data_IF_292278992779
#
_entry.id   IF_292278992779
#
_cell.length_a   1.000
_cell.length_b   1.000
_cell.length_c   1.000
_cell.angle_alpha   90.00
_cell.angle_beta   90.00
_cell.angle_gamma   90.00
#
_symmetry.space_group_name_H-M   'P 1'
#
loop_
_entity.id
_entity.type
_entity.pdbx_description
1 polymer ?
#
# COMPACT_ATOMS: atom_id res chain seq x y z
N UNK A 1 9.92 -8.70 -9.28
CA UNK A 1 9.41 -7.95 -10.48
C UNK A 1 9.80 -6.01 -9.78
N UNK A 2 10.96 -5.94 -10.37
CA UNK A 2 10.96 -4.22 -10.46
C UNK A 2 10.19 -3.29 -11.02
N UNK A 3 9.75 -2.17 -11.29
CA UNK A 3 9.68 -1.51 -11.97
C UNK A 3 10.99 -0.30 -11.96
N UNK A 4 11.62 -0.68 -13.12
CA UNK A 4 13.09 -0.18 -14.02
C UNK A 4 12.48 1.39 -13.76
N UNK A 5 11.66 1.87 -14.28
CA UNK A 5 11.34 3.38 -14.14
C UNK A 5 11.31 3.96 -12.77
N UNK A 6 11.35 2.95 -11.62
CA UNK A 6 11.17 3.82 -10.14
C UNK A 6 12.60 4.12 -9.92
N UNK A 7 14.07 3.96 -10.39
CA UNK A 7 15.31 4.20 -10.60
C UNK A 7 14.94 5.65 -11.31
N UNK A 8 15.24 6.76 -10.91
CA UNK A 8 15.36 8.09 -11.45
C UNK A 8 15.94 8.18 -12.67
N UNK A 9 15.87 8.17 -13.74
CA UNK A 9 16.75 8.02 -15.26
C UNK A 9 16.23 9.15 -16.15
N UNK A 10 16.73 10.14 -16.78
CA UNK A 10 16.58 11.21 -17.33
C UNK A 10 16.00 10.06 -18.49
N UNK A 11 15.37 11.31 -19.49
CA UNK A 11 14.49 10.24 -20.68
C UNK A 11 15.49 10.02 -21.84
N UNK A 12 15.20 9.00 -22.52
CA UNK A 12 15.37 8.93 -23.69
C UNK A 12 14.45 7.88 -24.42
N UNK A 13 14.00 8.54 -25.65
CA UNK A 13 12.78 7.68 -26.46
C UNK A 13 13.42 6.80 -27.66
N UNK A 14 13.32 4.96 -27.66
CA UNK A 14 12.82 4.63 -29.06
C UNK A 14 12.51 3.40 -29.16
N UNK A 15 12.03 3.35 -30.34
CA UNK A 15 11.18 1.33 -31.00
C UNK A 15 10.40 0.79 -30.69
N UNK A 16 9.56 1.11 -31.24
CA UNK A 16 8.46 0.11 -31.33
C UNK A 16 8.57 -1.25 -32.49
N UNK A 17 8.51 -2.05 -32.46
CA UNK A 17 7.68 -3.24 -33.53
C UNK A 17 7.59 -4.61 -32.81
N UNK A 18 6.30 -4.89 -33.06
CA UNK A 18 5.78 -6.20 -33.83
C UNK A 18 5.72 -7.64 -33.96
N UNK A 19 4.89 -8.83 -33.32
CA UNK A 19 4.58 -9.97 -34.43
C UNK A 19 4.05 -10.85 -33.33
N UNK A 20 2.81 -10.80 -33.78
CA UNK A 20 1.90 -12.26 -34.49
C UNK A 20 2.20 -13.85 -33.73
N UNK A 21 1.32 -14.22 -33.44
CA UNK A 21 0.74 -15.65 -33.64
C UNK A 21 0.86 -17.14 -32.79
N UNK A 22 -0.67 -17.47 -32.95
CA UNK A 22 -1.21 -18.69 -32.71
C UNK A 22 -0.19 -20.14 -32.17
N UNK A 23 -0.88 -20.79 -31.45
CA UNK A 23 -2.28 -22.20 -31.72
C UNK A 23 -2.16 -22.70 -30.81
N UNK A 24 -3.96 -23.42 -30.98
CA UNK A 24 -4.40 -24.53 -30.75
C UNK A 24 -4.24 -25.65 -29.65
N UNK A 25 -5.28 -25.80 -28.95
CA UNK A 25 -5.36 -27.45 -28.73
C UNK A 25 -4.56 -28.49 -27.40
N UNK A 26 -5.16 -29.07 -26.34
CA UNK A 26 -6.41 -30.18 -26.38
C UNK A 26 -6.71 -30.11 -25.26
N UNK A 27 -8.02 -30.85 -25.09
CA UNK A 27 -8.58 -31.80 -24.12
C UNK A 27 -8.52 -32.82 -23.48
N UNK A 28 -8.80 -32.87 -22.37
CA UNK A 28 -8.81 -34.15 -21.74
C UNK A 28 -10.32 -34.24 -20.72
N UNK A 29 -11.02 -35.16 -20.47
CA UNK A 29 -11.61 -35.67 -19.72
C UNK A 29 -11.74 -36.99 -18.98
N UNK A 30 -12.66 -36.89 -18.07
CA UNK A 30 -12.78 -38.67 -17.14
C UNK A 30 -12.77 -38.09 -15.68
N UNK A 31 -13.90 -38.60 -14.84
CA UNK A 31 -14.62 -39.37 -14.93
C UNK A 31 -15.08 -39.39 -12.75
N UNK A 32 -16.34 -38.73 -12.44
CA UNK A 32 -17.37 -39.66 -12.35
C UNK A 32 -17.37 -40.29 -11.07
N UNK A 33 -18.54 -40.52 -10.32
CA UNK A 33 -19.08 -41.19 -9.01
C UNK A 33 -19.17 -40.68 -7.66
N UNK A 34 -20.15 -39.77 -6.92
CA UNK A 34 -20.88 -40.55 -5.87
C UNK A 34 -20.42 -40.83 -4.62
N UNK A 35 -21.04 -40.76 -3.27
CA UNK A 35 -22.02 -40.61 -2.69
C UNK A 35 -22.31 -40.12 -0.75
N UNK A 36 -23.14 -39.23 -0.57
CA UNK A 36 -23.37 -38.97 0.86
C UNK A 36 -23.24 -40.11 2.08
N UNK A 37 -22.76 -39.78 2.77
CA UNK A 37 -24.27 -39.39 4.02
C UNK A 37 -24.08 -38.37 5.38
N UNK A 38 -24.78 -37.81 5.85
CA UNK A 38 -25.33 -37.64 6.97
C UNK A 38 -24.59 -37.57 8.16
N UNK A 39 -24.76 -37.29 9.25
CA UNK A 39 -24.19 -37.18 10.58
C UNK A 39 -25.25 -36.78 11.84
N UNK A 40 -26.15 -37.66 12.93
CA UNK A 40 -26.73 -37.60 13.59
C UNK A 40 -25.95 -36.83 14.57
N UNK A 41 -27.17 -36.02 15.45
CA UNK A 41 -26.60 -35.24 17.04
C UNK A 41 -26.64 -35.93 17.94
N UNK A 42 -25.68 -35.87 18.92
CA UNK A 42 -25.89 -36.45 20.39
C UNK A 42 -25.07 -36.04 21.13
N UNK A 43 -25.77 -36.21 22.29
CA UNK A 43 -25.32 -34.46 23.56
C UNK A 43 -24.46 -34.75 24.54
N UNK A 44 -23.91 -33.62 25.04
CA UNK A 44 -22.93 -32.98 26.12
C UNK A 44 -22.68 -34.29 27.00
N UNK A 45 -21.55 -34.73 27.71
CA UNK A 45 -21.37 -35.02 28.86
C UNK A 45 -20.50 -34.02 29.61
N UNK A 46 -19.90 -33.23 30.61
CA UNK A 46 -19.51 -32.20 31.34
C UNK A 46 -18.23 -33.18 32.54
N UNK A 47 -17.10 -32.84 31.90
CA UNK A 47 -15.96 -33.18 32.95
C UNK A 47 -14.47 -32.18 32.41
N UNK A 48 -14.34 -31.57 33.58
CA UNK A 48 -13.98 -30.62 32.61
C UNK A 48 -12.60 -30.24 34.02
N UNK A 49 -11.12 -31.26 34.07
CA UNK A 49 -10.42 -30.88 35.16
C UNK A 49 -9.58 -29.68 34.82
N UNK A 50 -9.15 -28.87 35.69
CA UNK A 50 -7.98 -27.70 35.74
C UNK A 50 -6.75 -28.48 34.21
N UNK A 51 -6.77 -27.62 33.26
CA UNK A 51 -5.62 -28.20 32.56
C UNK A 51 -4.19 -27.01 32.88
N UNK A 52 -3.74 -27.47 33.42
CA UNK A 52 -2.08 -26.92 33.91
C UNK A 52 -1.86 -25.56 32.75
N UNK A 53 -1.52 -24.70 33.38
CA UNK A 53 -1.15 -23.41 32.41
C UNK A 53 0.13 -24.02 31.95
N UNK A 54 -0.36 -23.16 30.16
CA UNK A 54 0.67 -23.93 29.08
C UNK A 54 2.41 -23.22 29.58
N UNK A 55 2.68 -24.52 29.32
CA UNK A 55 4.47 -23.95 29.57
C UNK A 55 5.17 -23.43 27.73
N UNK A 56 5.30 -21.83 27.90
CA UNK A 56 5.74 -21.45 26.76
C UNK A 56 6.66 -22.27 26.19
N UNK A 57 6.96 -22.92 25.12
CA UNK A 57 8.46 -23.10 24.70
C UNK A 57 8.99 -21.92 23.74
N UNK A 58 9.66 -20.93 24.03
CA UNK A 58 10.20 -19.94 23.40
C UNK A 58 11.43 -20.41 22.54
N UNK A 59 11.18 -20.18 20.94
CA UNK A 59 12.50 -20.62 19.81
C UNK A 59 13.44 -19.23 20.28
N UNK A 60 14.64 -19.77 19.94
CA UNK A 60 16.08 -19.06 20.23
C UNK A 60 14.99 -17.52 20.06
N UNK A 61 15.49 -16.47 21.13
CA UNK A 61 15.51 -15.07 21.27
C UNK A 61 16.56 -14.56 20.00
N UNK A 62 16.18 -14.51 18.99
CA UNK A 62 16.76 -13.22 18.20
C UNK A 62 15.39 -12.74 18.51
N UNK A 63 15.24 -11.65 19.32
CA UNK A 63 13.95 -10.95 19.35
C UNK A 63 14.35 -9.43 18.46
N UNK A 64 13.64 -9.62 17.21
CA UNK A 64 14.15 -9.56 15.99
C UNK A 64 13.26 -7.63 16.23
N UNK A 65 12.40 -7.76 17.40
CA UNK A 65 11.21 -7.08 17.24
C UNK A 65 11.68 -5.60 17.46
N UNK A 66 11.14 -5.41 16.20
CA UNK A 66 11.60 -3.58 15.61
C UNK A 66 10.37 -2.39 16.15
N UNK A 67 11.27 -1.95 16.97
CA UNK A 67 10.74 -0.83 17.53
C UNK A 67 10.09 0.28 16.92
N UNK A 68 9.58 0.80 16.37
CA UNK A 68 8.44 2.35 15.54
C UNK A 68 8.81 3.53 16.50
N UNK A 69 9.54 4.32 15.74
CA UNK A 69 9.33 5.78 16.65
C UNK A 69 9.69 6.31 15.28
N UNK A 70 8.33 7.29 15.05
CA UNK A 70 8.78 8.70 14.18
C UNK A 70 9.50 9.51 14.93
N UNK A 71 10.43 10.05 13.49
CA UNK A 71 11.70 10.75 14.03
C UNK A 71 11.12 12.41 14.38
N UNK A 72 10.15 12.80 13.74
CA UNK A 72 9.44 13.95 14.05
C UNK A 72 8.27 13.60 15.49
N UNK A 73 7.84 13.87 16.38
CA UNK A 73 6.79 13.60 17.37
C UNK A 73 6.22 14.94 16.95
N UNK A 74 6.20 15.95 16.67
CA UNK A 74 5.64 17.28 16.13
C UNK A 74 4.96 17.09 15.13
N UNK A 75 5.23 16.52 13.71
CA UNK A 75 4.69 16.44 12.32
C UNK A 75 3.28 16.06 12.75
N UNK A 76 2.36 15.33 13.87
CA UNK A 76 1.52 14.70 13.53
C UNK A 76 0.55 15.14 14.89
N UNK A 77 1.15 16.39 15.12
CA UNK A 77 0.28 16.76 16.75
C UNK A 77 -1.35 17.08 16.27
N UNK A 78 -2.02 17.25 17.30
CA UNK A 78 -3.75 17.96 17.01
C UNK A 78 -4.07 18.10 16.18
N UNK A 79 -3.60 19.59 15.67
CA UNK A 79 -3.91 20.69 14.74
C UNK A 79 -3.45 20.65 13.59
N UNK A 80 -2.28 19.65 13.01
CA UNK A 80 -2.10 18.84 11.93
C UNK A 80 -3.23 17.95 11.91
N UNK A 81 -3.65 16.89 12.39
CA UNK A 81 -4.21 15.45 12.36
C UNK A 81 -5.77 16.24 12.01
N UNK A 82 -6.10 17.40 12.93
CA UNK A 82 -7.53 18.06 12.22
C UNK A 82 -7.32 18.45 11.37
N UNK A 83 -6.36 19.35 11.26
CA UNK A 83 -6.52 19.83 9.37
C UNK A 83 -6.63 18.79 8.29
N UNK A 84 -5.74 17.79 8.31
CA UNK A 84 -5.94 16.98 7.30
C UNK A 84 -7.23 16.04 7.31
N UNK A 85 -7.93 16.21 8.45
CA UNK A 85 -8.88 14.98 8.23
C UNK A 85 -10.28 16.74 7.99
N UNK A 86 -10.31 17.89 8.03
CA UNK A 86 -11.01 18.78 7.52
C UNK A 86 -10.48 19.18 5.94
N UNK A 87 -9.92 19.07 5.41
CA UNK A 87 -8.95 18.70 4.19
C UNK A 87 -9.77 17.57 3.48
N UNK A 88 -9.42 16.66 3.75
CA UNK A 88 -10.08 14.69 3.92
C UNK A 88 -11.53 15.15 3.52
N UNK A 89 -12.07 15.71 4.66
CA UNK A 89 -13.83 15.77 4.70
C UNK A 89 -14.35 17.18 3.87
N UNK A 90 -13.98 17.57 3.30
CA UNK A 90 -14.47 19.06 2.43
C UNK A 90 -15.09 18.55 1.28
N UNK A 91 -16.44 18.50 1.51
CA UNK A 91 -17.06 18.42 0.09
C UNK A 91 -16.95 19.60 -0.91
N UNK A 92 -16.64 20.97 -0.40
CA UNK A 92 -16.46 21.78 -1.39
C UNK A 92 -15.12 21.36 -2.68
N UNK A 93 -14.11 21.10 -1.77
CA UNK A 93 -13.03 20.90 -2.64
C UNK A 93 -13.35 19.73 -3.64
N UNK A 94 -14.04 18.58 -3.36
CA UNK A 94 -14.53 17.19 -3.86
C UNK A 94 -15.18 17.82 -4.95
N UNK A 95 -15.82 18.96 -4.92
CA UNK A 95 -17.03 18.83 -6.19
C UNK A 95 -16.27 20.03 -7.12
N UNK A 96 -15.79 20.94 -6.27
CA UNK A 96 -15.11 21.68 -7.17
C UNK A 96 -14.02 21.08 -8.67
N UNK A 97 -12.89 19.80 -7.61
CA UNK A 97 -11.96 19.30 -8.54
C UNK A 97 -12.61 18.17 -9.00
N UNK A 98 -13.88 17.89 -8.88
CA UNK A 98 -14.57 17.19 -10.21
C UNK A 98 -15.50 17.59 -11.17
N UNK A 99 -15.34 18.95 -10.66
CA UNK A 99 -16.31 19.45 -12.18
C UNK A 99 -15.01 20.25 -12.83
N UNK A 100 -13.61 19.70 -12.79
CA UNK A 100 -12.62 20.35 -13.48
C UNK A 100 -12.48 19.37 -14.77
N UNK A 101 -12.60 19.89 -16.09
CA UNK A 101 -11.91 18.99 -17.32
C UNK A 101 -10.73 19.90 -17.53
N UNK A 102 -9.64 20.17 -17.36
CA UNK A 102 -8.43 20.48 -17.97
C UNK A 102 -8.16 20.10 -19.55
N UNK A 103 -7.88 21.07 -20.47
CA UNK A 103 -7.00 20.45 -21.34
C UNK A 103 -6.05 20.18 -21.60
N UNK A 104 -4.90 21.19 -20.94
CA UNK A 104 -3.58 20.94 -20.25
C UNK A 104 -2.71 20.99 -19.04
N UNK A 105 -1.65 20.01 -18.40
CA UNK A 105 -1.07 20.48 -17.32
C UNK A 105 -1.17 21.59 -16.79
N UNK A 106 -1.10 22.83 -18.05
CA UNK A 106 -0.83 24.07 -17.71
C UNK A 106 -2.58 24.47 -16.93
N UNK A 107 -3.63 24.14 -17.37
CA UNK A 107 -4.57 24.71 -17.02
C UNK A 107 -4.86 23.67 -16.11
N UNK A 108 -4.80 22.44 -15.93
CA UNK A 108 -4.83 22.15 -14.48
C UNK A 108 -4.27 22.89 -13.81
N UNK A 109 -2.53 23.37 -13.67
CA UNK A 109 -2.20 23.67 -12.47
C UNK A 109 -2.64 25.36 -12.52
N UNK A 110 -3.13 25.99 -13.24
CA UNK A 110 -3.96 27.46 -12.91
C UNK A 110 -5.17 26.83 -12.20
N UNK A 111 -6.36 25.81 -12.20
CA UNK A 111 -7.42 25.65 -11.70
C UNK A 111 -6.97 25.26 -10.28
N UNK A 112 -6.13 24.03 -10.20
CA UNK A 112 -5.36 24.17 -8.35
C UNK A 112 -4.89 25.47 -7.63
N UNK A 113 -4.25 26.19 -8.19
CA UNK A 113 -3.58 27.62 -7.79
C UNK A 113 -4.39 28.44 -7.44
N UNK A 114 -5.69 28.20 -8.47
CA UNK A 114 -7.09 29.20 -8.04
C UNK A 114 -7.63 28.93 -6.46
N UNK A 115 -8.02 27.54 -6.73
CA UNK A 115 -8.24 27.06 -5.55
C UNK A 115 -7.98 26.55 -4.27
N UNK A 116 -6.49 26.77 -4.45
CA UNK A 116 -5.55 26.40 -3.20
C UNK A 116 -5.36 28.16 -2.95
N UNK A 117 -5.17 29.10 -3.61
CA UNK A 117 -5.39 30.50 -2.92
C UNK A 117 -5.71 31.13 -1.40
N UNK A 118 -4.39 31.16 -0.40
CA UNK A 118 -5.17 31.44 0.36
C UNK A 118 -5.35 30.26 1.62
N UNK A 119 -5.04 28.99 1.08
CA UNK A 119 -4.94 27.41 1.57
C UNK A 119 -3.75 27.69 2.27
N UNK A 120 -4.50 26.79 3.35
CA UNK A 120 -3.30 25.99 4.15
C UNK A 120 -2.12 25.08 3.27
N UNK A 121 -1.34 24.71 3.08
CA UNK A 121 -0.25 24.13 2.72
C UNK A 121 -1.19 22.17 2.54
N UNK A 122 -1.57 22.24 3.69
CA UNK A 122 -2.43 20.69 3.71
C UNK A 122 -3.88 20.59 2.60
N UNK A 123 -4.32 21.55 2.81
CA UNK A 123 -5.08 21.72 1.74
C UNK A 123 -5.17 22.11 0.24
N UNK A 124 -3.87 22.72 0.13
CA UNK A 124 -3.14 22.61 -1.06
C UNK A 124 -2.75 21.12 -1.71
N UNK A 125 -2.08 20.26 -0.79
CA UNK A 125 -1.40 18.68 -1.36
C UNK A 125 -3.15 17.65 -1.05
N UNK A 126 -3.78 18.40 -0.73
CA UNK A 126 -5.15 17.15 -0.38
C UNK A 126 -5.42 17.88 -1.67
N UNK A 127 -6.07 18.73 -2.43
CA UNK A 127 -6.28 19.03 -3.49
C UNK A 127 -6.03 18.65 -4.88
N UNK A 128 -4.51 18.54 -5.03
CA UNK A 128 -3.54 17.76 -6.07
C UNK A 128 -3.76 16.26 -5.94
N UNK A 129 -3.56 15.77 -4.57
CA UNK A 129 -3.72 14.47 -4.33
C UNK A 129 -5.52 13.74 -4.88
N UNK A 130 -6.26 14.56 -4.71
CA UNK A 130 -7.42 14.19 -4.80
C UNK A 130 -7.69 14.63 -5.95
N UNK A 131 -7.26 15.28 -6.68
CA UNK A 131 -7.23 15.39 -8.56
C UNK A 131 -6.71 14.33 -9.22
N UNK A 132 -5.69 13.67 -8.82
CA UNK A 132 -4.63 12.73 -8.98
C UNK A 132 -5.42 10.90 -8.95
N UNK A 133 -5.57 11.49 -7.23
CA UNK A 133 -6.45 9.67 -7.49
C UNK A 133 -7.97 9.55 -8.24
N UNK A 134 -8.50 10.98 -8.52
CA UNK A 134 -9.81 10.50 -9.04
C UNK A 134 -9.84 10.75 -10.69
N UNK A 135 -8.47 10.82 -11.13
CA UNK A 135 -8.34 11.28 -12.75
C UNK A 135 -7.55 10.12 -13.01
N UNK A 136 -6.43 9.71 -12.76
CA UNK A 136 -5.78 8.50 -13.06
C UNK A 136 -5.93 7.75 -12.84
N UNK A 137 -5.20 6.67 -13.72
CA UNK A 137 -5.67 5.20 -13.43
C UNK A 137 -4.20 4.52 -13.47
N UNK A 138 -4.16 3.06 -12.76
CA UNK A 138 -3.38 2.64 -13.00
C UNK A 138 -2.85 1.84 -14.07
N UNK A 139 -2.12 1.79 -14.80
CA UNK A 139 -1.44 1.41 -16.43
C UNK A 139 -0.98 -0.22 -15.62
N UNK A 140 -2.13 -0.47 -15.83
CA UNK A 140 -1.89 -2.49 -15.50
C UNK A 140 -1.06 -3.05 -16.66
N UNK A 141 -1.50 -2.65 -18.21
CA UNK A 141 -0.79 -3.31 -19.10
C UNK A 141 0.52 -3.07 -19.12
N UNK A 142 1.46 -1.89 -19.25
CA UNK A 142 2.03 -1.20 -19.19
C UNK A 142 2.99 -2.02 -17.77
N UNK A 143 2.08 -2.22 -16.56
CA UNK A 143 3.18 -2.88 -15.22
C UNK A 143 3.32 -4.37 -15.85
N UNK A 144 2.29 -4.99 -15.97
CA UNK A 144 2.40 -6.14 -16.40
C UNK A 144 3.46 -6.76 -17.51
N UNK A 145 3.29 -6.10 -18.20
CA UNK A 145 4.04 -6.20 -19.59
C UNK A 145 5.62 -5.97 -19.35
N UNK A 146 5.68 -5.04 -18.76
CA UNK A 146 7.04 -4.08 -18.63
C UNK A 146 7.54 -3.37 -19.76
N UNK A 147 6.41 -3.08 -20.16
CA UNK A 147 6.30 -2.30 -21.72
C UNK A 147 5.79 -0.81 -21.14
N UNK A 148 6.90 -0.06 -20.33
CA UNK A 148 6.20 1.73 -19.83
C UNK A 148 6.16 2.45 -20.97
N UNK A 149 4.89 2.86 -20.94
CA UNK A 149 4.73 4.25 -21.79
C UNK A 149 5.43 5.53 -20.96
N UNK A 150 4.85 6.49 -21.20
CA UNK A 150 5.34 7.89 -20.84
C UNK A 150 4.95 8.12 -19.27
N UNK A 151 5.66 7.57 -18.82
CA UNK A 151 5.86 8.06 -16.99
C UNK A 151 6.36 9.99 -16.47
N UNK A 152 6.17 10.65 -17.90
CA UNK A 152 6.19 12.45 -17.46
C UNK A 152 5.05 12.95 -16.64
N UNK A 153 4.63 13.76 -16.39
CA UNK A 153 4.00 14.77 -15.75
C UNK A 153 3.17 14.71 -17.03
N UNK A 154 3.71 15.10 -18.31
CA UNK A 154 2.77 15.13 -19.25
C UNK A 154 2.09 14.31 -19.73
N UNK A 155 2.72 13.02 -20.11
CA UNK A 155 2.50 11.53 -20.39
C UNK A 155 1.37 11.07 -19.88
N UNK A 156 1.23 11.20 -18.38
CA UNK A 156 0.42 10.72 -17.36
C UNK A 156 -0.72 11.69 -17.37
N UNK A 157 -0.84 12.83 -17.59
CA UNK A 157 -1.74 14.20 -17.96
C UNK A 157 -2.59 13.23 -18.89
N UNK A 158 -1.72 13.49 -19.76
CA UNK A 158 -2.61 13.18 -21.46
C UNK A 158 -3.10 11.51 -21.52
N UNK A 159 -2.54 10.90 -20.89
CA UNK A 159 -3.15 9.44 -21.29
C UNK A 159 -4.22 8.94 -20.08
N UNK A 160 -4.00 9.59 -19.02
CA UNK A 160 -4.49 9.55 -17.45
C UNK A 160 -4.13 8.28 -17.14
N UNK A 161 -3.36 7.50 -17.28
CA UNK A 161 -3.09 7.10 -16.99
C UNK A 161 -1.03 6.63 -16.15
N UNK A 162 -1.04 5.77 -15.80
CA UNK A 162 0.56 5.75 -15.27
C UNK A 162 0.77 4.17 -14.35
N UNK A 163 2.14 4.27 -14.08
CA UNK A 163 2.95 3.45 -13.37
C UNK A 163 2.81 4.05 -11.56
N UNK A 164 3.57 3.58 -10.75
CA UNK A 164 3.73 4.31 -9.37
C UNK A 164 4.66 5.72 -9.48
N UNK A 165 5.83 5.35 -10.68
CA UNK A 165 6.70 6.57 -10.86
C UNK A 165 5.67 7.65 -11.56
N UNK A 166 4.85 7.47 -13.01
CA UNK A 166 3.92 8.04 -13.49
C UNK A 166 3.17 9.13 -12.24
N UNK A 167 2.55 8.27 -11.19
CA UNK A 167 2.16 9.11 -10.22
C UNK A 167 2.98 10.09 -9.51
N UNK A 168 3.96 9.45 -9.16
CA UNK A 168 4.92 10.42 -7.98
C UNK A 168 5.48 11.76 -9.27
N UNK A 169 5.68 11.10 -10.49
CA UNK A 169 6.08 12.59 -11.05
C UNK A 169 5.12 13.73 -11.18
N UNK A 170 3.70 12.96 -11.38
CA UNK A 170 2.78 14.25 -11.64
C UNK A 170 2.56 14.80 -10.61
N UNK A 171 2.36 14.28 -9.27
CA UNK A 171 2.46 14.78 -8.17
C UNK A 171 3.81 16.01 -7.86
N UNK A 172 4.88 15.36 -8.23
CA UNK A 172 6.17 16.17 -8.13
C UNK A 172 5.93 17.74 -8.82
N UNK A 173 5.39 17.19 -10.02
CA UNK A 173 5.50 18.28 -10.81
C UNK A 173 4.41 19.01 -10.25
N UNK A 174 3.38 19.43 -10.11
CA UNK A 174 2.31 19.84 -9.81
C UNK A 174 2.64 20.67 -8.44
N UNK A 175 3.74 20.01 -7.41
CA UNK A 175 3.95 20.83 -6.28
C UNK A 175 5.29 21.78 -6.56
N UNK A 176 5.45 21.19 -7.72
CA UNK A 176 6.95 22.41 -8.18
C UNK A 176 5.86 23.81 -8.83
N UNK A 177 4.80 23.75 -9.63
CA UNK A 177 4.33 24.72 -9.97
C UNK A 177 3.93 25.19 -8.80
N UNK A 178 3.54 24.81 -7.63
CA UNK A 178 2.84 26.08 -6.48
C UNK A 178 3.88 26.18 -5.64
N UNK A 179 4.78 25.60 -6.00
CA UNK A 179 6.02 26.36 -5.31
C UNK A 179 6.12 25.63 -3.75
N UNK A 180 5.61 23.96 -3.97
CA UNK A 180 5.37 23.58 -2.49
C UNK A 180 6.33 22.68 -2.63
N UNK A 181 7.49 22.39 -1.39
CA UNK A 181 8.78 21.41 -1.67
C UNK A 181 7.95 19.92 -1.65
N UNK A 182 8.15 19.20 -2.51
CA UNK A 182 8.43 17.91 -2.78
C UNK A 182 9.06 17.02 -3.28
N UNK A 183 9.70 15.54 -2.66
CA UNK A 183 10.67 14.85 -3.34
C UNK A 183 9.94 13.44 -3.84
N UNK A 184 10.32 13.06 -4.64
CA UNK A 184 10.09 11.68 -4.97
C UNK A 184 11.23 10.40 -4.20
N UNK A 185 10.85 9.61 -3.99
CA UNK A 185 10.71 8.84 -3.18
C UNK A 185 11.05 7.47 -4.11
N UNK A 186 11.98 6.48 -3.84
CA UNK A 186 12.19 5.30 -4.77
C UNK A 186 12.30 4.36 -3.63
N UNK A 187 11.77 3.07 -3.50
CA UNK A 187 11.88 1.88 -2.71
C UNK A 187 11.53 1.03 -2.66
N UNK A 188 10.89 0.26 -2.00
CA UNK A 188 10.17 -1.30 -1.79
C UNK A 188 8.74 -1.03 -0.97
N UNK A 189 8.20 -1.89 -1.66
CA UNK A 189 6.67 -2.32 -1.34
C UNK A 189 6.26 -3.61 -1.28
N UNK A 190 5.44 -3.76 -0.17
CA UNK A 190 4.74 -4.95 0.29
C UNK A 190 2.96 -4.99 -0.75
N UNK A 191 3.56 -4.79 -1.98
CA UNK A 191 2.34 -4.36 -2.91
C UNK A 191 1.83 -5.61 -3.42
N UNK A 192 1.43 -5.73 -4.87
CA UNK A 192 0.89 -6.84 -5.44
C UNK A 192 1.95 -7.49 -5.75
N UNK A 193 2.58 -9.06 -5.93
CA UNK A 193 3.67 -10.05 -6.08
C UNK A 193 4.41 -10.07 -5.23
N UNK A 194 3.91 -9.65 -4.05
CA UNK A 194 5.45 -9.46 -2.86
C UNK A 194 5.46 -10.88 -2.10
N UNK A 195 4.43 -11.63 -2.04
CA UNK A 195 4.31 -12.99 -1.20
C UNK A 195 4.92 -13.94 -2.44
N UNK A 196 5.35 -13.30 -3.97
CA UNK A 196 5.87 -14.62 -4.74
C UNK A 196 7.17 -14.49 -4.43
N UNK A 197 7.66 -13.67 -3.99
CA UNK A 197 9.34 -13.36 -4.05
C UNK A 197 9.92 -14.53 -3.15
N UNK A 198 10.81 -15.18 -3.91
CA UNK A 198 11.91 -16.37 -3.34
C UNK A 198 12.77 -15.45 -2.38
N UNK A 199 13.28 -14.58 -2.81
CA UNK A 199 14.75 -13.48 -2.05
C UNK A 199 14.33 -11.73 -1.87
N UNK A 200 14.72 -11.37 -1.57
CA UNK A 200 14.75 -9.92 -0.67
C UNK A 200 15.48 -9.46 -1.89
N UNK A 201 14.02 -7.87 -1.96
CA UNK A 201 14.61 -7.28 -3.33
C UNK A 201 15.88 -6.89 -3.71
N UNK A 202 16.63 -6.67 -4.85
CA UNK A 202 17.94 -6.13 -4.76
C UNK A 202 17.83 -4.94 -5.70
N UNK A 203 16.40 -4.04 -6.13
CA UNK A 203 15.97 -3.10 -7.11
C UNK A 203 14.79 -2.86 -6.45
N UNK A 204 15.06 -1.58 -6.04
CA UNK A 204 13.41 -0.53 -6.07
C UNK A 204 12.49 -1.23 -6.89
N UNK A 205 10.83 -1.10 -6.55
CA UNK A 205 9.63 -1.71 -7.12
C UNK A 205 8.90 -0.76 -6.88
N UNK A 206 9.15 0.31 -6.31
CA UNK A 206 8.11 1.51 -5.81
C UNK A 206 8.38 2.80 -5.82
N UNK A 207 7.82 3.74 -6.40
CA UNK A 207 7.89 5.18 -6.12
C UNK A 207 7.10 5.89 -5.54
N UNK A 208 7.05 7.06 -4.46
CA UNK A 208 5.93 7.58 -4.33
C UNK A 208 6.54 9.12 -3.55
N UNK A 209 6.12 9.83 -2.43
CA UNK A 209 6.95 11.65 -2.59
C UNK A 209 6.36 11.83 -1.45
N UNK A 210 7.90 12.42 -0.83
CA UNK A 210 7.54 13.75 0.30
C UNK A 210 7.19 14.39 0.20
N UNK A 211 6.52 15.31 1.31
CA UNK A 211 6.06 16.95 1.34
C UNK A 211 6.61 17.63 2.47
N UNK A 212 6.77 18.97 2.37
CA UNK A 212 7.28 19.28 3.32
C UNK A 212 5.66 20.84 3.80
N UNK A 213 5.49 20.45 5.02
CA UNK A 213 4.88 21.14 5.35
C UNK A 213 5.17 22.11 6.54
N UNK A 214 4.97 23.02 6.91
CA UNK A 214 5.56 23.89 8.09
C UNK A 214 6.45 23.40 8.87
N UNK A 215 7.97 23.23 8.03
CA UNK A 215 8.89 22.42 8.07
C UNK A 215 9.31 21.24 8.60
N UNK A 216 7.91 20.77 8.63
CA UNK A 216 7.66 19.04 9.07
C UNK A 216 7.59 18.23 7.49
N UNK A 217 8.56 16.96 7.30
CA UNK A 217 8.35 16.12 6.17
C UNK A 217 7.40 15.38 6.44
N UNK A 218 6.53 14.90 5.48
CA UNK A 218 5.62 13.60 5.21
C UNK A 218 5.43 12.80 4.02
N UNK A 219 4.80 12.03 4.59
CA UNK A 219 4.83 10.65 3.98
C UNK A 219 3.43 11.23 2.56
N UNK A 220 3.85 11.26 1.13
CA UNK A 220 2.46 11.11 0.32
C UNK A 220 2.74 9.81 -1.02
N UNK A 221 1.33 8.92 -0.77
CA UNK A 221 1.32 7.87 -1.97
C UNK A 221 0.14 8.19 -2.36
N UNK A 222 0.07 8.87 -3.78
CA UNK A 222 -0.79 9.17 -4.69
C UNK A 222 -1.14 7.89 -5.43
N UNK A 223 -0.57 6.88 -5.93
CA UNK A 223 -1.03 5.32 -6.49
C UNK A 223 -1.98 4.15 -5.71
N UNK A 224 -1.91 3.96 -4.58
CA UNK A 224 -2.95 3.44 -3.79
C UNK A 224 -3.13 4.33 -3.29
N UNK A 225 -3.60 5.71 -3.02
CA UNK A 225 -4.43 6.68 -3.05
C UNK A 225 -5.47 6.61 -4.26
N UNK A 226 -4.98 6.74 -5.21
CA UNK A 226 -5.71 5.94 -6.41
C UNK A 226 -6.74 4.75 -6.43
N UNK A 227 -6.37 3.88 -6.14
CA UNK A 227 -6.99 2.75 -6.22
C UNK A 227 -6.49 1.27 -6.14
N UNK A 228 -6.80 0.32 -6.01
CA UNK A 228 -6.05 -1.22 -6.20
C UNK A 228 -6.04 -1.80 -7.34
N UNK A 229 -5.31 -2.90 -7.37
CA UNK A 229 -5.85 -4.06 -8.39
C UNK A 229 -6.38 -5.71 -7.31
N UNK A 230 -7.36 -5.36 -8.17
CA UNK A 230 -8.16 -6.60 -8.05
C UNK A 230 -7.86 -8.23 -8.42
N UNK A 231 -8.31 -9.00 -8.12
CA UNK A 231 -7.65 -10.55 -7.91
C UNK A 231 -7.59 -11.34 -9.56
N UNK A 232 -8.24 -9.98 -10.78
CA UNK A 232 -8.05 -10.54 -11.62
C UNK A 232 -6.95 -9.65 -12.34
N UNK A 233 -6.24 -8.94 -11.48
CA UNK A 233 -5.03 -8.29 -12.18
C UNK A 233 -5.63 -6.67 -12.56
N UNK A 234 -7.24 -6.07 -12.55
CA UNK A 234 -7.17 -4.82 -13.18
C UNK A 234 -7.83 -3.68 -11.94
N UNK A 235 -7.01 -2.65 -12.27
CA UNK A 235 -7.67 -1.47 -11.76
C UNK A 235 -8.56 -1.32 -11.50
N UNK A 236 -8.90 -1.04 -10.22
CA UNK A 236 -9.79 -0.07 -9.67
C UNK A 236 -9.60 1.04 -8.99
N UNK A 237 -10.76 1.74 -9.50
CA UNK A 237 -9.89 2.86 -8.45
C UNK A 237 -11.58 3.47 -7.44
N UNK A 238 -10.31 3.15 -6.46
CA UNK A 238 -11.03 3.75 -4.68
C UNK A 238 -10.42 5.17 -4.28
N UNK A 239 -10.85 5.70 -3.77
CA UNK A 239 -10.08 7.02 -3.12
C UNK A 239 -9.70 6.18 -1.80
N UNK A 240 -8.37 6.04 -1.44
CA UNK A 240 -7.58 5.44 -0.40
C UNK A 240 -7.49 6.84 0.65
N UNK A 241 -7.95 7.37 1.09
CA UNK A 241 -7.44 9.27 2.06
C UNK A 241 -6.29 8.25 3.33
N UNK A 242 -6.49 7.55 3.20
CA UNK A 242 -5.21 6.82 4.24
C UNK A 242 -3.92 7.51 3.40
N UNK A 243 -4.05 7.01 2.45
CA UNK A 243 -2.61 7.65 1.62
C UNK A 243 -2.26 8.92 1.84
N UNK A 244 -2.89 10.16 1.66
CA UNK A 244 -2.93 11.21 1.85
C UNK A 244 -2.09 11.70 3.24
N UNK A 245 -1.09 12.01 3.18
CA UNK A 245 0.34 12.14 4.86
C UNK A 245 -0.06 11.07 5.88
N UNK A 246 -0.17 9.76 5.61
CA UNK A 246 0.12 8.60 6.23
C UNK A 246 1.13 8.97 7.48
N UNK A 247 0.97 8.75 8.49
CA UNK A 247 2.13 8.28 9.37
C UNK A 247 3.16 7.29 9.25
N UNK A 248 5.15 8.37 9.09
CA UNK A 248 5.63 7.01 8.88
C UNK A 248 5.54 5.79 9.81
N UNK A 249 5.22 5.24 10.92
CA UNK A 249 5.36 4.68 11.83
C UNK A 249 3.86 3.39 11.04
N UNK A 250 3.13 4.04 10.09
CA UNK A 250 2.16 2.82 9.36
C UNK A 250 2.95 2.63 8.25
N UNK A 251 3.18 3.50 7.52
CA UNK A 251 3.61 3.44 6.41
C UNK A 251 4.96 2.25 6.09
N UNK A 252 5.46 2.46 7.33
CA UNK A 252 6.50 1.68 7.09
C UNK A 252 6.55 0.07 7.13
N UNK A 253 4.87 -0.52 7.29
CA UNK A 253 5.06 -1.89 7.01
C UNK A 253 4.63 -2.24 5.87
N UNK A 254 4.44 -1.36 5.05
CA UNK A 254 4.42 -2.04 3.54
C UNK A 254 5.02 -0.93 2.50
N UNK A 255 5.76 0.10 2.51
CA UNK A 255 7.12 0.70 1.98
C UNK A 255 8.24 1.00 2.66
N UNK A 256 8.99 0.67 2.16
CA UNK A 256 10.37 0.88 2.89
C UNK A 256 11.36 1.59 1.62
N UNK A 257 11.78 3.18 1.52
CA UNK A 257 12.43 3.92 1.15
C UNK A 257 13.82 3.14 0.66
N UNK A 258 14.63 3.23 -0.28
CA UNK A 258 15.91 2.89 -0.53
C UNK A 258 16.84 4.12 0.38
N UNK A 259 16.40 5.33 0.65
CA UNK A 259 17.26 6.03 0.77
C UNK A 259 16.52 6.15 2.54
N UNK A 260 17.21 5.45 3.50
CA UNK A 260 16.89 5.66 5.07
C UNK A 260 16.06 6.77 5.91
N UNK A 261 17.08 8.20 5.26
CA UNK A 261 15.90 9.02 5.70
C UNK A 261 14.52 9.51 5.45
N UNK A 262 14.15 8.64 4.47
CA UNK A 262 12.89 9.31 3.94
C UNK A 262 11.75 8.09 4.49
N UNK A 263 12.34 7.36 5.75
CA UNK A 263 11.66 6.45 6.79
C UNK A 263 11.21 7.56 7.86
N UNK A 264 11.37 8.76 7.79
CA UNK A 264 11.07 9.43 8.66
C UNK A 264 10.46 9.26 10.11
N UNK A 265 11.62 8.15 10.63
CA UNK A 265 11.95 7.36 11.92
C UNK A 265 13.07 7.60 12.42
N UNK A 266 13.09 7.47 13.89
CA UNK A 266 14.07 8.13 14.47
C UNK A 266 15.67 7.04 14.63
N UNK A 267 14.81 5.73 14.16
CA UNK A 267 15.69 4.58 14.05
C UNK A 267 15.62 3.76 12.80
N UNK A 268 15.87 4.30 11.81
CA UNK A 268 15.26 3.60 10.76
C UNK A 268 15.89 2.29 10.52
N UNK A 269 14.95 1.30 9.98
CA UNK A 269 14.95 -0.04 9.46
C UNK A 269 15.18 -0.09 8.63
N UNK A 270 16.27 -1.87 8.54
CA UNK A 270 16.62 -2.45 6.94
C UNK A 270 15.77 -3.57 6.41
N UNK A 271 16.30 -3.78 5.42
CA UNK A 271 15.66 -4.91 4.48
C UNK A 271 15.39 -6.04 5.31
N UNK A 272 16.19 -6.69 5.77
CA UNK A 272 15.85 -7.81 6.54
C UNK A 272 14.68 -7.55 7.59
N UNK A 273 14.76 -6.51 8.81
CA UNK A 273 13.86 -5.97 9.60
C UNK A 273 12.60 -5.80 8.87
N UNK A 274 12.41 -4.80 7.74
CA UNK A 274 11.22 -4.85 6.71
C UNK A 274 10.61 -6.54 6.37
N UNK A 275 11.47 -7.37 6.02
CA UNK A 275 10.69 -8.43 5.79
C UNK A 275 10.06 -9.56 6.39
N UNK A 276 10.58 -9.18 8.01
CA UNK A 276 10.29 -9.71 8.62
C UNK A 276 8.94 -9.36 9.68
N UNK A 277 8.70 -8.06 9.42
CA UNK A 277 7.57 -7.54 10.15
C UNK A 277 6.06 -7.94 9.15
N UNK A 278 4.84 -7.74 9.95
CA UNK A 278 3.77 -8.33 9.71
C UNK A 278 3.69 -7.43 8.44
N UNK A 279 2.58 -8.33 7.54
CA UNK A 279 1.77 -7.18 6.28
C UNK A 279 0.76 -6.50 7.05
N UNK A 280 0.81 -5.15 7.32
CA UNK A 280 -0.46 -4.30 8.05
C UNK A 280 -1.02 -3.54 6.75
N UNK A 281 -2.05 -3.12 7.10
CA UNK A 281 -2.78 -2.47 5.96
C UNK A 281 -3.24 -1.28 6.51
N UNK A 282 -3.97 -0.63 5.69
CA UNK A 282 -4.90 0.67 5.87
C UNK A 282 -5.97 0.43 7.58
N UNK A 283 -6.88 -0.48 6.67
CA UNK A 283 -7.64 -0.68 7.98
C UNK A 283 -7.08 -1.25 9.07
N UNK A 284 -5.92 -1.73 9.20
CA UNK A 284 -5.50 -2.44 10.40
C UNK A 284 -5.02 -0.77 11.40
N UNK A 285 -4.80 0.13 10.66
CA UNK A 285 -4.67 1.61 11.45
C UNK A 285 -5.91 1.97 12.00
N UNK A 286 -7.06 2.13 10.92
CA UNK A 286 -8.09 2.98 11.14
C UNK A 286 -9.42 1.97 12.14
N UNK A 287 -8.77 0.83 12.15
CA UNK A 287 -9.51 0.58 13.42
C UNK A 287 -8.44 0.33 14.86
N UNK A 288 -7.56 0.46 14.78
CA UNK A 288 -6.38 1.16 15.99
C UNK A 288 -6.72 -0.51 16.54
N UNK A 289 -6.19 -1.62 15.27
CA UNK A 289 -5.60 -2.95 16.14
C UNK A 289 -3.97 -2.91 16.49
N UNK A 290 -4.18 -3.44 17.47
CA UNK A 290 -2.90 -4.14 18.31
C UNK A 290 -2.51 -4.94 18.42
N UNK A 291 -1.37 -5.76 17.71
CA UNK A 291 -0.89 -6.85 17.59
C UNK A 291 0.17 -7.12 18.43
N UNK A 292 -0.99 -8.26 19.03
CA UNK A 292 -0.02 -8.53 20.98
C UNK A 292 1.26 -9.76 19.94
N UNK A 293 0.84 -10.61 20.06
CA UNK A 293 1.60 -11.69 19.75
C UNK A 293 1.09 -12.60 18.63
N UNK A 294 1.95 -13.17 17.81
CA UNK A 294 3.24 -12.50 17.70
C UNK A 294 3.20 -11.36 17.30
N UNK A 295 4.18 -10.35 17.44
CA UNK A 295 4.69 -8.99 17.00
C UNK A 295 5.29 -9.21 15.31
N UNK A 296 6.26 -10.24 15.02
CA UNK A 296 6.41 -10.06 14.43
C UNK A 296 6.53 -11.24 13.30
N UNK A 297 6.69 -11.80 12.06
CA UNK A 297 6.55 -12.84 11.28
C UNK A 297 7.25 -13.90 12.35
N UNK A 298 6.21 -14.84 12.68
CA UNK A 298 6.41 -16.23 13.17
C UNK A 298 6.38 -17.92 12.75
N UNK A 299 7.67 -18.30 12.29
CA UNK A 299 6.97 -19.77 12.20
C UNK A 299 6.71 -20.86 13.53
N UNK A 300 5.36 -21.66 13.24
CA UNK A 300 4.65 -22.11 14.07
C UNK A 300 4.79 -23.54 13.85
N UNK A 301 5.56 -24.58 14.52
CA UNK A 301 5.76 -26.01 14.63
C UNK A 301 4.01 -26.66 15.38
N UNK A 302 3.18 -26.68 14.59
CA UNK A 302 2.16 -27.56 15.16
C UNK A 302 2.63 -28.77 15.45
N UNK A 303 2.66 -28.57 16.57
CA UNK A 303 2.54 -30.35 17.44
C UNK A 303 1.49 -31.19 17.23
N UNK A 304 1.66 -32.38 17.36
CA UNK A 304 0.36 -33.53 17.22
C UNK A 304 -0.09 -33.63 18.80
N UNK A 305 -0.28 -32.68 19.63
CA UNK A 305 -1.50 -32.20 20.45
C UNK A 305 -1.67 -30.58 20.60
N UNK A 306 -1.13 -30.02 19.44
CA UNK A 306 -1.82 -28.31 19.45
C UNK A 306 -1.59 -27.82 17.71
N UNK A 307 -2.72 -28.56 17.50
CA UNK A 307 -3.10 -28.10 16.03
C UNK A 307 -2.96 -26.86 15.86
N UNK A 308 -3.22 -25.65 16.55
CA UNK A 308 -3.32 -24.41 16.05
C UNK A 308 -1.54 -23.14 16.49
N UNK A 309 -1.85 -22.33 15.63
CA UNK A 309 -1.02 -21.00 15.96
C UNK A 309 -1.99 -20.25 16.65
N UNK A 310 -1.38 -19.56 17.38
CA UNK A 310 -1.88 -18.02 18.37
C UNK A 310 -1.79 -16.81 17.89
N UNK A 311 -2.95 -15.91 17.42
CA UNK A 311 -2.44 -14.48 16.78
C UNK A 311 -3.26 -13.55 17.92
N UNK A 312 -3.10 -13.07 19.23
CA UNK A 312 -3.71 -11.94 19.91
C UNK A 312 -3.44 -10.36 19.21
N UNK A 313 -4.66 -9.92 19.13
CA UNK A 313 -5.03 -8.86 18.25
C UNK A 313 -5.81 -7.61 19.31
N UNK A 314 -5.23 -7.05 20.20
CA UNK A 314 -6.67 -5.77 20.74
C UNK A 314 -6.72 -5.05 20.03
N UNK A 315 -8.34 -5.08 20.17
CA UNK A 315 -9.53 -4.11 19.25
C UNK A 315 -10.52 -3.44 20.19
N UNK A 316 -11.38 -2.67 19.14
CA UNK A 316 -12.75 -2.20 20.38
C UNK A 316 -13.86 -3.22 20.55
N UNK A 317 -14.73 -3.67 21.23
CA UNK A 317 -15.67 -4.63 21.56
C UNK A 317 -16.85 -5.07 20.03
N UNK A 318 -16.29 -3.44 19.69
CA UNK A 318 -17.27 -3.40 17.89
C UNK A 318 -16.67 -4.13 16.73
N UNK A 319 -15.21 -4.01 16.73
CA UNK A 319 -14.82 -4.64 15.47
C UNK A 319 -14.79 -6.22 15.31
N UNK A 320 -15.32 -7.25 14.44
CA UNK A 320 -15.41 -8.67 14.43
C UNK A 320 -14.28 -8.66 13.57
N UNK A 321 -13.46 -9.53 14.17
CA UNK A 321 -12.27 -10.27 13.67
C UNK A 321 -12.60 -11.83 12.72
N UNK A 322 -12.44 -11.60 11.42
CA UNK A 322 -12.10 -12.81 11.00
C UNK A 322 -10.77 -13.38 10.39
N UNK A 323 -10.68 -14.93 10.64
CA UNK A 323 -8.73 -15.38 9.98
C UNK A 323 -9.32 -16.64 9.27
N UNK A 324 -8.42 -16.36 8.20
CA UNK A 324 -8.27 -17.22 7.14
C UNK A 324 -7.00 -17.99 7.23
N UNK A 325 -6.84 -19.35 6.90
CA UNK A 325 -5.45 -19.90 6.89
C UNK A 325 -5.08 -20.26 4.95
N UNK A 326 -4.11 -19.78 4.48
CA UNK A 326 -3.85 -20.07 3.27
C UNK A 326 -2.84 -21.11 3.47
N UNK A 327 -2.64 -22.31 2.74
CA UNK A 327 -2.06 -22.92 2.57
C UNK A 327 -0.64 -22.60 0.95
N UNK A 328 0.52 -23.19 1.34
CA UNK A 328 1.24 -22.57 0.57
C UNK A 328 1.34 -23.01 -1.03
N UNK A 329 0.60 -24.21 -1.22
CA UNK A 329 0.12 -24.98 -2.45
C UNK A 329 -0.86 -24.05 -3.52
N UNK A 330 -1.76 -23.08 -2.97
CA UNK A 330 -2.79 -22.22 -3.28
C UNK A 330 -2.39 -21.90 -4.43
N UNK A 331 -1.59 -20.80 -4.67
CA UNK A 331 -1.10 -20.21 -5.98
C UNK A 331 -0.41 -20.59 -7.04
N UNK A 332 -1.60 -21.11 -7.99
CA UNK A 332 -1.00 -21.53 -9.58
C UNK A 332 -1.62 -20.48 -10.74
#
# INVERSE_FOLDING_TARGET
MGCKVCKGHTVNESAIQKIDNNNRSSKYQVGDSTTTPTIEHNRISSNVRPVDDPIVVQLPEKDIHVHIQVADSQAFNDLFVQQRQQAINNRSYQSTVQSWQPKSLQQLTELIKAVSKGKSLVDQHWIIFYWIACNIDYDTESYFSKDYKDQTAEGVFRFKKGVCAGYANLYKYLCDQLGVPCEIISGYAKGYGFENRKDAPTETDHAWNAVEIDHHWYLMESTWGAGHLNDKKQYERELTSYYFLPRPNEMIYHHLPEDAKWQLLKSPINMEQYLQMPKLRPLYFDLKLELVSPRDQAYVNLLPGKPYALVLIRTSATVKLKASLKSKNDEI
#
